data_IF_000578687753
#
_entry.id   IF_000578687753
#
_cell.length_a   1.000
_cell.length_b   1.000
_cell.length_c   1.000
_cell.angle_alpha   90.00
_cell.angle_beta   90.00
_cell.angle_gamma   90.00
#
_symmetry.space_group_name_H-M   'P 1'
#
loop_
_entity.id
_entity.type
_entity.pdbx_description
1 polymer ?
#
# COMPACT_ATOMS: atom_id res chain seq x y z
N UNK A 1 5.95 -8.15 -16.37
CA UNK A 1 5.39 -7.35 -15.79
C UNK A 1 5.94 -6.38 -14.20
N UNK A 2 5.09 -5.21 -14.07
CA UNK A 2 5.94 -4.79 -13.28
C UNK A 2 5.35 -5.16 -12.04
N UNK A 3 6.09 -4.82 -10.92
CA UNK A 3 6.42 -4.50 -9.72
C UNK A 3 5.88 -3.39 -8.91
N UNK A 4 4.90 -3.57 -8.16
CA UNK A 4 4.86 -1.77 -7.20
C UNK A 4 5.11 -2.73 -5.79
N UNK A 5 4.99 -1.66 -4.94
CA UNK A 5 5.28 -2.11 -3.50
C UNK A 5 4.70 -0.93 -2.63
N UNK A 6 3.27 -1.14 -2.09
CA UNK A 6 2.74 -0.08 -1.11
C UNK A 6 3.56 -0.14 -0.05
N UNK A 7 4.25 0.78 0.85
CA UNK A 7 4.71 0.97 1.94
C UNK A 7 4.49 2.19 3.25
N UNK A 8 4.11 1.38 4.27
CA UNK A 8 3.75 1.88 5.27
C UNK A 8 4.69 2.31 6.50
N UNK A 9 4.37 2.46 7.59
CA UNK A 9 5.50 2.30 8.62
C UNK A 9 5.23 0.90 9.15
N UNK A 10 4.44 0.10 9.84
CA UNK A 10 4.32 -1.07 10.77
C UNK A 10 3.46 -2.11 9.36
N UNK A 11 3.26 -2.03 8.27
CA UNK A 11 2.43 -3.04 7.08
C UNK A 11 1.63 -3.66 7.94
N UNK A 12 0.48 -3.09 8.89
CA UNK A 12 -0.35 -3.89 9.54
C UNK A 12 -1.75 -3.30 9.23
N UNK A 13 -1.43 -1.92 8.47
CA UNK A 13 -3.02 -1.09 8.29
C UNK A 13 -2.79 -0.38 7.27
N UNK A 14 -2.46 0.29 6.21
CA UNK A 14 -2.62 0.98 5.14
C UNK A 14 -2.16 0.57 4.02
N UNK A 15 -0.99 -0.26 4.10
CA UNK A 15 -0.14 -0.58 2.91
C UNK A 15 -1.06 -2.16 2.47
N UNK A 16 -1.52 -2.69 3.61
CA UNK A 16 -2.26 -3.97 3.45
C UNK A 16 -3.44 -3.40 2.71
N UNK A 17 -4.39 -2.33 3.75
CA UNK A 17 -5.56 -2.19 3.05
C UNK A 17 -5.11 -2.12 1.17
N UNK A 18 -3.86 -0.78 1.09
CA UNK A 18 -3.73 -0.31 -0.22
C UNK A 18 -3.87 -1.55 -1.48
N UNK A 19 -2.87 -2.10 -0.86
CA UNK A 19 -2.36 -3.72 -1.62
C UNK A 19 -3.66 -4.67 -1.75
N UNK A 20 -4.62 -4.59 -0.89
CA UNK A 20 -6.13 -5.47 -1.48
C UNK A 20 -6.82 -4.68 -2.02
N UNK A 21 -7.24 -3.59 -1.88
CA UNK A 21 -7.99 -2.45 -2.70
C UNK A 21 -7.46 -2.33 -4.49
N UNK A 22 -6.01 -2.08 -4.08
CA UNK A 22 -5.49 -2.33 -5.65
C UNK A 22 -5.87 -3.47 -6.65
N UNK A 23 -5.69 -4.65 -6.21
CA UNK A 23 -5.60 -6.05 -6.37
C UNK A 23 -7.31 -6.24 -6.82
N UNK A 24 -8.48 -5.71 -5.72
CA UNK A 24 -9.35 -6.39 -6.28
C UNK A 24 -10.13 -5.05 -7.39
N UNK A 25 -9.55 -3.62 -7.60
CA UNK A 25 -10.23 -2.71 -8.51
C UNK A 25 -9.27 -3.08 -9.85
N UNK A 26 -8.51 -3.76 -9.87
CA UNK A 26 -7.80 -3.82 -11.37
C UNK A 26 -8.06 -5.19 -11.95
N UNK A 27 -8.30 -6.20 -10.59
CA UNK A 27 -8.96 -7.50 -11.39
C UNK A 27 -10.45 -7.17 -11.92
N UNK A 28 -11.30 -6.13 -11.20
CA UNK A 28 -12.68 -6.14 -11.57
C UNK A 28 -12.59 -5.03 -13.24
N UNK A 29 -11.20 -4.49 -13.00
CA UNK A 29 -11.40 -3.72 -14.82
C UNK A 29 -11.32 -4.24 -15.76
N UNK A 30 -10.12 -6.03 -15.53
CA UNK A 30 -9.24 -6.39 -16.22
C UNK A 30 -7.96 -5.70 -16.36
N UNK A 31 -7.67 -5.07 -15.49
CA UNK A 31 -6.06 -4.21 -15.53
C UNK A 31 -4.91 -5.06 -15.40
N UNK A 32 -3.83 -5.48 -16.45
CA UNK A 32 -3.00 -6.58 -16.17
C UNK A 32 -1.46 -6.00 -16.11
N UNK A 33 -0.50 -6.99 -15.93
CA UNK A 33 0.88 -6.57 -16.21
C UNK A 33 1.63 -5.90 -15.08
N UNK A 34 0.42 -5.55 -13.78
CA UNK A 34 1.28 -4.79 -12.92
C UNK A 34 1.13 -6.00 -11.35
N UNK A 35 2.00 -6.23 -10.88
CA UNK A 35 1.79 -7.40 -9.32
C UNK A 35 1.86 -6.42 -8.33
N UNK A 36 1.12 -6.49 -7.00
CA UNK A 36 1.62 -5.98 -6.20
C UNK A 36 1.40 -6.55 -4.81
N UNK A 37 2.82 -5.51 -3.93
CA UNK A 37 2.93 -6.18 -2.60
C UNK A 37 2.97 -5.15 -1.74
N UNK A 38 3.13 -5.57 -0.43
CA UNK A 38 3.46 -4.40 0.70
C UNK A 38 4.07 -4.71 1.64
N UNK A 39 5.42 -3.68 2.10
CA UNK A 39 6.01 -3.79 3.37
C UNK A 39 6.01 -2.77 4.17
N UNK A 40 6.64 -2.29 5.04
CA UNK A 40 7.02 -1.68 6.37
C UNK A 40 8.28 -1.33 6.85
N UNK A 41 8.95 0.11 6.77
CA UNK A 41 9.59 0.46 6.74
C UNK A 41 10.14 0.12 8.49
N UNK A 42 9.56 0.02 9.32
CA UNK A 42 10.01 -0.47 10.71
C UNK A 42 8.64 -1.68 11.27
N UNK A 43 8.64 -2.44 10.29
CA UNK A 43 7.64 -3.46 10.53
C UNK A 43 8.09 -4.95 11.46
N UNK A 44 7.44 -5.31 12.26
CA UNK A 44 7.83 -6.85 12.36
C UNK A 44 7.45 -7.80 11.84
N UNK A 45 8.30 -8.82 11.51
CA UNK A 45 7.75 -9.62 10.15
C UNK A 45 6.61 -10.61 11.17
N UNK A 46 5.70 -11.07 10.44
CA UNK A 46 5.05 -11.76 10.52
C UNK A 46 3.43 -11.15 11.46
N UNK A 47 3.15 -9.85 11.66
CA UNK A 47 2.52 -9.86 12.49
C UNK A 47 1.12 -9.65 11.58
N UNK A 48 -0.39 -9.73 12.16
CA UNK A 48 -1.54 -9.91 11.34
C UNK A 48 -1.55 -8.46 11.30
N UNK A 49 -2.84 -8.29 10.03
CA UNK A 49 -3.44 -6.70 9.85
C UNK A 49 -4.25 -6.63 11.20
N UNK A 50 -4.17 -4.96 11.38
CA UNK A 50 -4.88 -4.71 12.34
C UNK A 50 -6.65 -5.08 12.55
N UNK A 51 -7.29 -5.25 13.04
CA UNK A 51 -8.16 -5.93 13.52
C UNK A 51 -9.86 -4.99 12.75
N UNK A 52 -9.20 -3.69 12.86
CA UNK A 52 -10.20 -2.89 11.95
C UNK A 52 -10.27 -2.38 10.21
N UNK A 53 -8.58 -3.16 10.20
CA UNK A 53 -8.13 -2.64 8.37
C UNK A 53 -9.33 -4.21 7.84
N UNK A 54 -8.83 -5.26 8.18
CA UNK A 54 -9.82 -6.78 8.10
C UNK A 54 -11.15 -6.70 8.18
N UNK A 55 -11.48 -5.37 8.82
CA UNK A 55 -13.02 -5.37 8.78
C UNK A 55 -13.48 -4.49 8.05
N UNK A 56 -13.08 -3.75 7.69
CA UNK A 56 -13.19 -2.35 6.67
C UNK A 56 -13.17 -3.02 5.49
N UNK A 57 -11.95 -3.74 4.80
CA UNK A 57 -11.68 -4.50 3.67
C UNK A 57 -12.96 -5.20 3.62
N UNK A 58 -13.51 -6.20 4.50
CA UNK A 58 -14.52 -7.28 4.83
C UNK A 58 -15.60 -6.72 3.74
N UNK A 59 -16.01 -5.56 4.65
CA UNK A 59 -16.68 -4.39 4.10
C UNK A 59 -17.17 -4.69 2.37
N UNK A 60 -16.18 -4.17 1.45
CA UNK A 60 -15.62 -3.72 0.20
C UNK A 60 -15.58 -5.88 -0.67
N UNK A 61 -15.61 -6.25 0.66
CA UNK A 61 -15.49 -7.64 -0.12
C UNK A 61 -14.00 -8.01 -0.59
N UNK A 62 -13.38 -6.96 0.38
CA UNK A 62 -11.38 -7.63 -0.25
C UNK A 62 -11.27 -8.61 1.55
N UNK A 63 -10.74 -9.69 1.49
CA UNK A 63 -9.93 -10.36 2.65
C UNK A 63 -8.64 -10.24 2.30
N UNK A 64 -8.01 -9.57 3.59
CA UNK A 64 -7.02 -9.51 4.04
C UNK A 64 -6.68 -10.28 5.19
N UNK A 65 -7.67 -10.90 5.72
CA UNK A 65 -6.71 -11.75 6.92
C UNK A 65 -5.66 -12.62 7.12
N UNK A 66 -5.17 -13.13 5.74
CA UNK A 66 -4.20 -13.76 5.57
C UNK A 66 -2.87 -13.26 5.11
N UNK A 67 -2.91 -11.86 5.28
CA UNK A 67 -1.79 -10.76 5.17
C UNK A 67 -0.77 -10.89 6.29
N UNK A 68 0.60 -11.19 6.34
CA UNK A 68 1.35 -10.59 7.55
C UNK A 68 2.21 -9.97 7.15
N UNK A 69 3.01 -9.00 7.94
CA UNK A 69 3.90 -7.81 7.84
C UNK A 69 5.06 -8.50 7.30
N UNK A 70 6.05 -7.30 6.94
CA UNK A 70 7.32 -7.75 6.31
C UNK A 70 8.14 -6.38 6.55
N UNK A 71 9.45 -6.72 6.74
CA UNK A 71 9.66 -5.64 6.53
C UNK A 71 10.86 -5.43 4.92
N UNK A 72 10.54 -4.30 5.08
CA UNK A 72 11.49 -3.50 3.41
C UNK A 72 13.31 -3.80 3.73
N UNK A 73 13.54 -4.84 2.52
CA UNK A 73 14.55 -4.66 2.62
C UNK A 73 15.62 -4.91 1.21
N UNK A 74 17.04 -5.07 1.42
CA UNK A 74 17.60 -4.63 -0.15
C UNK A 74 16.88 -5.48 -1.30
N UNK A 75 17.00 -6.89 -1.14
CA UNK A 75 16.05 -7.86 -2.15
C UNK A 75 15.02 -7.24 -2.75
N UNK A 76 14.10 -7.15 -1.33
CA UNK A 76 12.58 -6.60 -2.11
C UNK A 76 12.88 -5.30 -2.85
N UNK A 77 13.34 -3.99 -2.71
CA UNK A 77 13.77 -3.07 -3.45
C UNK A 77 14.18 -3.91 -4.69
N UNK A 78 14.96 -4.63 -4.89
CA UNK A 78 15.72 -5.24 -6.05
C UNK A 78 14.35 -5.50 -7.35
N UNK A 79 13.95 -6.09 -6.41
CA UNK A 79 12.30 -6.59 -7.59
C UNK A 79 11.49 -5.79 -7.53
N UNK A 80 11.51 -4.76 -7.34
CA UNK A 80 10.57 -3.82 -6.89
C UNK A 80 10.20 -2.67 -8.21
N UNK A 81 9.57 -2.01 -9.12
CA UNK A 81 10.18 -0.92 -9.81
C UNK A 81 9.62 0.28 -9.55
N UNK A 82 8.74 0.36 -8.60
CA UNK A 82 7.58 1.35 -8.22
C UNK A 82 7.56 1.01 -6.67
N UNK A 83 8.06 2.32 -6.24
CA UNK A 83 7.10 2.13 -4.37
C UNK A 83 6.02 3.05 -4.43
N UNK A 84 5.06 2.95 -3.79
CA UNK A 84 3.92 3.44 -3.80
C UNK A 84 3.63 4.02 -2.23
N UNK A 85 3.91 5.44 -1.72
CA UNK A 85 4.24 5.58 -0.42
C UNK A 85 3.23 6.51 0.07
N UNK A 86 2.93 6.44 1.64
CA UNK A 86 1.89 6.61 2.48
C UNK A 86 1.78 7.78 3.19
N UNK A 87 3.22 8.53 3.05
CA UNK A 87 3.64 9.26 3.57
C UNK A 87 4.53 10.01 3.02
N UNK A 88 4.50 11.63 3.02
CA UNK A 88 5.67 12.62 2.53
C UNK A 88 6.84 11.88 3.50
N UNK A 89 6.84 11.41 4.93
CA UNK A 89 7.93 10.99 5.64
C UNK A 89 8.67 9.95 5.04
N UNK A 90 7.67 8.89 4.52
CA UNK A 90 8.03 7.75 3.77
C UNK A 90 9.02 7.66 2.71
N UNK A 91 8.13 8.45 1.37
CA UNK A 91 8.94 9.16 0.85
C UNK A 91 10.54 9.86 1.00
N UNK A 92 10.30 10.76 1.59
CA UNK A 92 11.27 11.20 2.11
C UNK A 92 13.00 10.48 2.59
N UNK A 93 12.34 9.18 3.13
CA UNK A 93 12.91 8.35 3.87
C UNK A 93 13.66 7.29 2.74
N UNK A 94 12.75 6.88 1.96
CA UNK A 94 12.80 5.73 0.78
C UNK A 94 13.92 6.79 -0.13
N UNK A 95 13.80 8.06 -0.48
CA UNK A 95 14.59 8.89 -1.58
C UNK A 95 16.23 8.37 -1.04
N UNK A 96 16.71 8.37 -0.09
CA UNK A 96 18.27 7.76 -0.10
C UNK A 96 18.54 6.48 -0.74
N UNK A 97 17.80 5.46 -0.54
CA UNK A 97 18.00 4.43 -0.99
C UNK A 97 17.66 4.00 -2.07
N UNK A 98 16.59 4.57 -2.66
CA UNK A 98 15.93 4.50 -4.06
C UNK A 98 15.66 5.23 -5.29
N UNK A 99 15.40 4.86 -6.57
CA UNK A 99 15.40 6.47 -7.34
C UNK A 99 14.14 7.26 -6.80
N UNK A 100 14.09 8.68 -7.15
CA UNK A 100 13.18 9.41 -6.23
C UNK A 100 11.85 9.15 -7.67
N UNK A 101 12.60 9.32 -9.40
CA UNK A 101 11.54 9.04 -10.02
C UNK A 101 10.77 8.07 -10.05
N UNK A 102 10.95 6.87 -9.13
CA UNK A 102 10.20 5.29 -8.64
C UNK A 102 9.31 5.62 -7.70
N UNK A 103 9.66 6.66 -6.94
CA UNK A 103 8.57 6.78 -5.49
C UNK A 103 7.21 7.52 -5.73
N UNK A 104 6.08 7.00 -5.85
CA UNK A 104 4.84 7.73 -5.52
C UNK A 104 4.29 7.54 -4.25
N UNK A 105 3.83 9.37 -4.36
CA UNK A 105 2.62 9.55 -2.74
C UNK A 105 1.22 9.28 -2.90
N UNK A 106 0.87 8.01 -2.65
CA UNK A 106 -0.46 7.81 -2.77
C UNK A 106 -1.54 9.47 -1.80
N UNK A 107 -2.17 9.55 -2.82
CA UNK A 107 -3.34 10.75 -2.26
C UNK A 107 -2.84 11.76 -1.35
N UNK A 108 -1.73 12.27 -2.11
CA UNK A 108 -1.29 13.72 -1.51
C UNK A 108 -0.71 13.32 -0.30
N UNK A 109 -0.81 11.96 0.50
CA UNK A 109 -0.40 11.52 2.33
C UNK A 109 -1.16 10.89 2.43
N UNK A 110 -1.85 9.73 3.39
CA UNK A 110 -2.35 8.56 3.68
C UNK A 110 -2.29 8.99 5.04
N UNK A 111 -3.36 9.11 5.83
CA UNK A 111 -3.93 9.38 7.35
C UNK A 111 -3.42 7.71 7.81
N UNK A 112 -2.26 8.38 9.16
CA UNK A 112 -2.30 6.49 10.01
C UNK A 112 -3.39 6.26 10.39
N UNK A 113 -4.11 5.49 10.62
CA UNK A 113 -5.37 4.88 11.47
C UNK A 113 -5.50 4.47 12.36
N UNK A 114 -3.89 4.14 12.57
CA UNK A 114 -3.55 2.89 13.93
C UNK A 114 -3.91 3.76 15.31
N UNK A 115 -5.07 2.75 15.84
CA UNK A 115 -5.37 3.04 17.42
C UNK A 115 -6.83 3.66 17.10
N UNK A 116 -7.33 3.75 16.02
CA UNK A 116 -8.66 4.60 15.45
C UNK A 116 -9.68 3.96 15.69
N UNK A 117 -10.84 4.61 15.41
CA UNK A 117 -12.24 3.35 15.61
C UNK A 117 -12.67 2.79 13.91
N UNK A 118 -13.04 2.19 13.90
CA UNK A 118 -13.83 1.56 12.18
C UNK A 118 -14.01 2.73 11.16
N UNK A 119 -14.58 3.67 11.53
CA UNK A 119 -15.21 4.97 11.00
C UNK A 119 -13.79 5.86 10.50
N UNK A 120 -12.85 5.81 11.19
CA UNK A 120 -11.72 6.24 10.96
C UNK A 120 -10.89 5.54 10.33
N UNK A 121 -10.80 4.09 9.93
CA UNK A 121 -10.73 3.01 9.63
C UNK A 121 -10.90 2.99 7.43
N UNK A 122 -12.35 3.42 7.80
CA UNK A 122 -13.21 3.56 6.47
C UNK A 122 -12.78 4.92 5.74
N UNK A 123 -12.21 5.87 7.00
CA UNK A 123 -12.20 7.10 5.83
C UNK A 123 -10.46 7.16 5.24
N UNK A 124 -9.91 6.26 6.00
CA UNK A 124 -8.43 5.71 5.15
C UNK A 124 -8.63 5.09 3.83
N UNK A 125 -9.73 3.69 4.27
CA UNK A 125 -9.42 2.86 2.69
C UNK A 125 -10.36 4.19 1.56
N UNK A 126 -11.36 4.85 2.14
CA UNK A 126 -11.72 5.87 0.95
C UNK A 126 -10.57 6.68 0.63
N UNK A 127 -9.79 7.23 1.14
CA UNK A 127 -8.69 8.22 1.02
C UNK A 127 -7.74 7.17 0.06
N UNK A 128 -7.38 6.05 0.06
CA UNK A 128 -6.67 4.66 -0.61
C UNK A 128 -7.21 4.38 -1.77
N UNK A 129 -8.05 4.65 -1.67
CA UNK A 129 -9.31 4.13 -3.50
C UNK A 129 -9.03 5.57 -3.86
N UNK A 130 -9.30 7.06 -3.52
CA UNK A 130 -9.35 8.04 -4.37
C UNK A 130 -8.00 8.35 -5.10
N UNK A 131 -7.07 7.68 -4.83
CA UNK A 131 -5.62 7.61 -5.70
C UNK A 131 -5.17 6.43 -6.39
N UNK A 132 -5.84 5.94 -6.38
CA UNK A 132 -5.60 4.45 -7.20
C UNK A 132 -5.40 4.95 -8.71
N UNK A 133 -6.56 5.52 -9.22
CA UNK A 133 -6.64 5.73 -10.53
C UNK A 133 -5.31 6.92 -10.94
N UNK A 134 -4.97 7.82 -9.96
CA UNK A 134 -3.75 8.78 -10.26
C UNK A 134 -2.76 7.83 -10.23
N UNK A 135 -2.62 6.65 -9.23
CA UNK A 135 -1.41 5.80 -9.58
C UNK A 135 -1.63 4.79 -10.42
N UNK A 136 -2.65 4.36 -11.22
CA UNK A 136 -2.59 4.19 -12.56
C UNK A 136 -2.10 5.13 -13.51
N UNK A 137 -2.35 5.70 -13.79
CA UNK A 137 -1.97 6.58 -14.93
C UNK A 137 -0.12 7.45 -14.52
N UNK A 138 -0.17 7.32 -13.36
CA UNK A 138 1.65 7.41 -13.03
C UNK A 138 2.34 5.85 -13.60
N UNK A 139 2.21 4.91 -12.96
CA UNK A 139 2.62 3.52 -13.71
C UNK A 139 2.82 3.51 -15.73
N UNK A 140 1.96 4.08 -16.33
CA UNK A 140 1.32 4.30 -17.32
C UNK A 140 2.13 4.72 -18.12
N UNK A 141 2.83 6.04 -17.34
CA UNK A 141 3.92 6.53 -18.05
C UNK A 141 5.28 5.98 -18.47
N UNK A 142 5.88 5.03 -17.55
CA UNK A 142 6.90 4.16 -18.21
C UNK A 142 7.08 3.63 -19.13
#
# INVERSE_FOLDING_TARGET
>A
MKQILFVCTGNTCRSPMAEGIWNEWTRRWGIKGIQSGSAGLAAFPGDAPAENAVRVMAEWGIDISAHRSRALTPELLDQTDAIVCMTEEHKAALARLYPAERLFLLSHGVRDPYGGSVETYRRCADQIFDGMQELLVWLRTW
#
